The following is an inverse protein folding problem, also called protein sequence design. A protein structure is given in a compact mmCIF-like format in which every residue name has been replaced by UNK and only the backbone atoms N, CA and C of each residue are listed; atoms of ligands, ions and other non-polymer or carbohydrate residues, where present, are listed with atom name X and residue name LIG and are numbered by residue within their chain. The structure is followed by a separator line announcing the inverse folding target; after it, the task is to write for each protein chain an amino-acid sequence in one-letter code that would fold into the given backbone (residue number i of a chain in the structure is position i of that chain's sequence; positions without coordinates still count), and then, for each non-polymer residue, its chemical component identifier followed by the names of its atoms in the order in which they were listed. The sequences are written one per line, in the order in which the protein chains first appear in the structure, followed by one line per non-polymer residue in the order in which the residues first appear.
data_IF_445814932679
#
_entry.id   IF_445814932679
#
_cell.length_a   1.000
_cell.length_b   1.000
_cell.length_c   1.000
_cell.angle_alpha   90.00
_cell.angle_beta   90.00
_cell.angle_gamma   90.00
#
_symmetry.space_group_name_H-M   'P 1'
#
loop_
_entity.id
_entity.type
_entity.pdbx_description
1 polymer ?
#
# COMPACT_ATOMS: atom_id res chain seq x y z
N UNK A 1 -89.85 9.01 -38.14
CA UNK A 1 -90.01 9.29 -36.75
C UNK A 1 -88.69 8.74 -35.93
N UNK A 2 -88.13 10.00 -35.46
CA UNK A 2 -87.25 9.84 -34.44
C UNK A 2 -85.95 9.08 -34.79
N UNK A 3 -84.39 9.85 -35.33
CA UNK A 3 -83.67 9.82 -34.53
C UNK A 3 -82.20 8.94 -34.24
N UNK A 4 -80.90 8.60 -34.72
CA UNK A 4 -80.05 9.02 -34.04
C UNK A 4 -79.29 8.48 -33.52
N UNK A 5 -77.61 8.10 -33.60
CA UNK A 5 -77.10 8.78 -33.93
C UNK A 5 -75.27 7.34 -34.31
N UNK A 6 -74.72 7.30 -34.57
CA UNK A 6 -73.21 7.93 -35.10
C UNK A 6 -71.87 6.69 -34.59
N UNK A 7 -71.32 6.85 -35.86
CA UNK A 7 -69.77 6.99 -36.09
C UNK A 7 -68.50 6.77 -35.26
N UNK A 8 -67.58 5.75 -35.65
CA UNK A 8 -66.62 5.01 -35.10
C UNK A 8 -65.55 6.51 -34.53
N UNK A 9 -64.32 5.81 -33.82
CA UNK A 9 -63.04 5.80 -33.38
C UNK A 9 -63.14 6.58 -32.21
N UNK A 10 -62.74 6.28 -30.99
CA UNK A 10 -61.75 6.81 -29.46
C UNK A 10 -60.54 5.64 -30.23
N UNK A 11 -59.43 5.60 -30.22
CA UNK A 11 -58.61 6.67 -29.85
C UNK A 11 -57.82 5.44 -28.81
N UNK A 12 -56.82 4.54 -29.86
CA UNK A 12 -55.38 4.29 -29.18
C UNK A 12 -54.57 4.74 -28.49
N UNK A 13 -55.00 5.53 -27.30
CA UNK A 13 -53.72 6.18 -27.02
C UNK A 13 -53.28 5.71 -25.75
N UNK A 14 -52.55 4.79 -25.15
CA UNK A 14 -51.41 4.40 -24.28
C UNK A 14 -50.48 3.08 -24.27
N UNK A 15 -49.91 3.06 -25.96
CA UNK A 15 -48.76 2.13 -26.13
C UNK A 15 -47.83 2.85 -26.80
N UNK A 16 -47.43 4.01 -26.37
CA UNK A 16 -46.63 4.72 -27.20
C UNK A 16 -45.33 5.50 -26.52
N UNK A 17 -45.65 5.64 -25.29
CA UNK A 17 -44.56 6.95 -24.61
C UNK A 17 -43.81 5.76 -23.82
N UNK A 18 -43.22 4.75 -24.15
CA UNK A 18 -42.59 3.73 -22.90
C UNK A 18 -41.35 3.03 -23.56
N UNK A 19 -41.61 3.50 -24.99
CA UNK A 19 -39.90 2.61 -25.90
C UNK A 19 -38.74 3.69 -26.21
N UNK A 20 -38.81 4.70 -25.54
CA UNK A 20 -38.13 5.76 -25.95
C UNK A 20 -37.22 6.24 -24.97
N UNK A 21 -36.11 5.36 -24.54
CA UNK A 21 -35.19 6.48 -23.17
C UNK A 21 -34.50 5.06 -22.98
N UNK A 22 -34.28 4.14 -23.51
CA UNK A 22 -32.85 3.31 -23.31
C UNK A 22 -31.94 3.71 -24.50
N UNK A 23 -31.65 4.62 -24.15
CA UNK A 23 -29.56 4.71 -24.24
C UNK A 23 -29.73 2.95 -24.68
N UNK A 24 -28.99 2.67 -25.15
CA UNK A 24 -27.99 1.75 -25.45
C UNK A 24 -26.73 1.88 -24.98
N UNK A 25 -26.57 2.24 -23.84
CA UNK A 25 -25.11 2.37 -23.62
C UNK A 25 -24.20 1.01 -23.76
N UNK A 26 -23.23 1.76 -25.13
CA UNK A 26 -22.91 0.69 -25.35
C UNK A 26 -21.64 0.59 -24.27
N UNK A 27 -21.55 -0.80 -23.89
CA UNK A 27 -21.28 -1.80 -22.74
C UNK A 27 -19.31 -1.28 -23.10
N UNK A 28 -18.72 -0.93 -22.07
CA UNK A 28 -17.42 -1.22 -22.43
C UNK A 28 -16.61 -1.92 -23.02
N UNK A 29 -15.80 -2.18 -23.63
CA UNK A 29 -15.15 -3.03 -24.02
C UNK A 29 -14.78 -3.92 -22.52
N UNK A 30 -14.53 -4.75 -22.73
CA UNK A 30 -13.55 -5.63 -21.95
C UNK A 30 -12.17 -5.46 -21.93
N UNK A 31 -11.05 -5.91 -21.22
CA UNK A 31 -10.09 -5.42 -21.66
C UNK A 31 -8.92 -5.77 -20.04
N UNK A 32 -7.88 -5.04 -20.61
CA UNK A 32 -6.63 -5.43 -19.11
C UNK A 32 -5.79 -3.80 -19.54
N UNK A 33 -6.76 -2.80 -18.81
CA UNK A 33 -5.95 -1.91 -19.29
C UNK A 33 -5.19 -0.88 -18.48
N UNK A 34 -4.34 -0.48 -18.88
CA UNK A 34 -3.34 0.55 -17.88
C UNK A 34 -3.55 2.46 -18.35
N UNK A 35 -3.63 2.82 -17.16
CA UNK A 35 -4.00 4.55 -17.02
C UNK A 35 -2.75 5.01 -16.91
N UNK A 36 -1.88 5.89 -17.39
CA UNK A 36 -1.52 6.76 -16.72
C UNK A 36 -1.86 8.13 -17.17
N UNK A 37 -1.29 9.16 -15.64
CA UNK A 37 -1.98 10.46 -15.90
C UNK A 37 -0.63 11.32 -15.31
N UNK A 38 -0.06 12.46 -15.90
CA UNK A 38 0.55 13.28 -15.06
C UNK A 38 0.15 14.51 -14.45
N UNK A 39 0.26 15.31 -13.50
CA UNK A 39 -0.57 16.16 -12.59
C UNK A 39 0.47 16.79 -12.05
N UNK A 40 0.86 18.25 -12.05
CA UNK A 40 1.97 19.00 -11.21
C UNK A 40 3.45 18.01 -11.13
N UNK A 41 3.88 17.69 -9.74
CA UNK A 41 4.66 16.56 -9.64
C UNK A 41 4.44 15.52 -9.42
N UNK A 42 3.17 14.83 -9.79
CA UNK A 42 2.61 13.58 -9.28
C UNK A 42 2.59 12.66 -10.70
N UNK A 43 2.42 11.38 -10.81
CA UNK A 43 2.42 10.60 -11.79
C UNK A 43 1.15 9.68 -11.11
N UNK A 44 0.34 9.58 -11.74
CA UNK A 44 -0.85 8.76 -11.38
C UNK A 44 -1.27 7.60 -12.15
N UNK A 45 -1.52 6.15 -11.86
CA UNK A 45 -2.23 5.35 -12.30
C UNK A 45 -2.73 4.21 -12.23
N UNK A 46 -3.29 3.45 -12.91
CA UNK A 46 -4.05 1.94 -12.60
C UNK A 46 -3.85 1.19 -13.50
N UNK A 47 -2.96 -0.27 -12.73
CA UNK A 47 -2.90 -1.07 -13.98
C UNK A 47 -3.76 -2.09 -14.33
N UNK A 48 -3.95 -2.51 -14.87
CA UNK A 48 -4.73 -4.44 -15.22
C UNK A 48 -6.22 -4.03 -14.62
N UNK A 49 -6.89 -2.85 -15.07
CA UNK A 49 -8.45 -2.38 -15.20
C UNK A 49 -9.13 -3.44 -15.94
N UNK A 50 -10.42 -3.87 -15.53
CA UNK A 50 -10.69 -4.74 -16.79
C UNK A 50 -11.77 -3.45 -17.90
N UNK A 51 -12.20 -2.34 -17.15
CA UNK A 51 -12.55 -0.75 -18.08
C UNK A 51 -11.47 0.48 -17.40
N UNK A 52 -12.17 1.21 -18.79
CA UNK A 52 -11.29 1.95 -18.90
C UNK A 52 -12.41 3.41 -18.16
N UNK A 53 -13.03 3.24 -18.22
CA UNK A 53 -14.47 4.19 -17.18
C UNK A 53 -14.18 4.30 -15.73
N UNK A 54 -13.96 2.70 -14.97
CA UNK A 54 -13.57 2.94 -13.82
C UNK A 54 -12.07 3.92 -13.38
N UNK A 55 -11.33 3.43 -14.27
CA UNK A 55 -10.00 3.66 -13.73
C UNK A 55 -10.11 4.81 -14.16
N UNK A 56 -10.30 5.70 -15.22
CA UNK A 56 -9.92 7.09 -15.23
C UNK A 56 -10.98 7.72 -14.34
N UNK A 57 -11.83 7.11 -13.65
CA UNK A 57 -12.68 7.72 -12.81
C UNK A 57 -11.94 8.02 -11.60
N UNK A 58 -11.16 6.89 -11.17
CA UNK A 58 -10.08 6.73 -9.48
C UNK A 58 -9.07 8.08 -10.05
N UNK A 59 -8.51 7.85 -11.24
CA UNK A 59 -7.52 8.90 -12.01
C UNK A 59 -7.77 10.23 -11.36
N UNK A 60 -9.37 10.40 -12.12
CA UNK A 60 -9.95 12.16 -11.58
C UNK A 60 -10.13 12.34 -10.13
N UNK A 61 -10.41 11.36 -9.66
CA UNK A 61 -10.56 11.46 -8.28
C UNK A 61 -9.22 11.77 -7.49
N UNK A 62 -8.31 10.77 -7.30
CA UNK A 62 -6.65 11.56 -6.98
C UNK A 62 -6.64 12.91 -7.64
N UNK A 63 -6.18 13.09 -8.70
CA UNK A 63 -5.97 14.64 -9.36
C UNK A 63 -6.68 15.64 -8.66
N UNK A 64 -8.02 15.81 -7.83
CA UNK A 64 -8.54 16.44 -7.32
C UNK A 64 -8.39 16.60 -6.24
N UNK A 65 -7.61 15.46 -5.28
CA UNK A 65 -7.69 15.73 -4.37
C UNK A 65 -5.97 15.79 -3.38
N UNK A 66 -5.49 15.87 -4.88
CA UNK A 66 -3.45 16.64 -4.89
C UNK A 66 -3.50 17.55 -4.17
N UNK A 67 -4.00 18.70 -4.55
CA UNK A 67 -3.96 20.02 -4.05
C UNK A 67 -3.78 19.88 -2.51
N UNK A 68 -4.09 19.17 -1.55
CA UNK A 68 -4.03 18.81 -0.26
C UNK A 68 -2.69 18.02 0.35
N UNK A 69 -1.73 17.33 -1.08
CA UNK A 69 -0.59 16.97 -0.15
C UNK A 69 0.63 17.66 -0.56
N UNK A 70 0.73 18.04 0.51
CA UNK A 70 1.78 18.64 0.40
C UNK A 70 3.18 17.45 0.60
N UNK A 71 4.50 18.49 0.13
CA UNK A 71 6.00 17.43 0.20
C UNK A 71 6.11 16.96 1.41
N UNK A 72 6.44 15.45 1.20
CA UNK A 72 7.48 15.47 3.11
C UNK A 72 8.83 15.94 3.33
N UNK A 73 8.44 16.97 4.30
CA UNK A 73 9.62 17.85 4.84
C UNK A 73 10.88 16.96 5.03
N UNK A 74 11.99 17.07 4.46
CA UNK A 74 13.04 16.50 4.41
C UNK A 74 13.42 16.32 5.69
N UNK A 75 14.45 14.83 6.21
CA UNK A 75 14.61 14.68 7.18
C UNK A 75 15.68 15.88 7.85
N UNK A 76 15.64 16.96 8.88
CA UNK A 76 16.09 17.78 9.23
C UNK A 76 17.31 17.28 9.77
N UNK A 77 18.52 18.05 8.47
CA UNK A 77 20.12 17.44 9.08
C UNK A 77 20.40 18.23 10.39
N UNK A 78 19.92 18.52 11.50
CA UNK A 78 20.07 18.80 12.36
C UNK A 78 19.15 18.66 13.47
N UNK A 79 18.66 17.49 13.98
CA UNK A 79 17.49 16.86 14.71
C UNK A 79 18.07 15.87 15.93
N UNK A 80 17.68 16.64 16.87
CA UNK A 80 17.82 15.88 18.49
C UNK A 80 17.91 15.02 18.16
N UNK A 81 19.10 14.15 18.75
CA UNK A 81 19.13 12.72 19.18
C UNK A 81 18.22 11.82 19.53
N UNK A 82 17.62 10.83 18.77
CA UNK A 82 16.38 10.13 19.39
C UNK A 82 16.68 9.81 20.51
N UNK A 83 15.56 10.43 21.66
CA UNK A 83 15.91 10.27 22.94
C UNK A 83 15.82 8.48 23.58
N UNK A 84 15.43 7.83 22.77
CA UNK A 84 15.08 6.07 22.66
C UNK A 84 15.56 5.54 21.40
N UNK A 85 16.68 4.62 21.92
CA UNK A 85 17.41 3.81 20.31
C UNK A 85 16.83 2.68 20.66
N UNK A 86 17.17 1.56 19.77
CA UNK A 86 16.12 0.19 19.45
C UNK A 86 16.73 -0.47 20.74
N UNK A 87 17.79 -0.15 21.24
CA UNK A 87 18.35 -1.24 22.27
C UNK A 87 17.46 -0.75 23.63
N UNK A 88 17.30 0.34 24.27
CA UNK A 88 16.07 0.92 24.86
C UNK A 88 14.88 0.12 24.48
N UNK A 89 14.43 0.47 23.84
CA UNK A 89 13.09 -0.38 23.37
C UNK A 89 13.30 -1.79 23.65
N UNK A 90 13.75 -2.88 23.44
CA UNK A 90 13.99 -4.19 23.27
C UNK A 90 14.00 -4.47 25.14
N UNK A 91 13.01 -5.41 25.05
CA UNK A 91 12.64 -6.47 26.46
C UNK A 91 13.92 -6.65 26.75
N UNK A 92 14.90 -6.43 28.37
CA UNK A 92 15.76 -6.71 28.66
C UNK A 92 15.25 -8.09 29.70
N UNK A 93 16.09 -8.64 30.63
CA UNK A 93 15.96 -9.55 31.61
C UNK A 93 15.19 -8.86 32.66
N UNK A 94 13.99 -9.87 33.17
CA UNK A 94 12.81 -9.44 34.19
C UNK A 94 12.18 -8.35 33.60
N UNK A 95 12.02 -7.61 32.51
CA UNK A 95 10.96 -6.74 32.00
C UNK A 95 9.66 -7.38 31.75
N UNK A 96 9.25 -8.83 31.41
CA UNK A 96 8.13 -9.49 31.44
C UNK A 96 8.34 -10.48 32.42
N UNK A 97 7.80 -10.66 33.43
CA UNK A 97 7.53 -11.20 34.29
C UNK A 97 7.78 -13.43 34.02
N UNK A 98 8.77 -13.93 33.96
CA UNK A 98 8.88 -15.15 33.63
C UNK A 98 9.59 -16.04 32.40
N UNK A 99 10.17 -14.54 31.68
CA UNK A 99 10.64 -14.69 30.49
C UNK A 99 12.29 -14.07 30.60
N UNK A 100 12.67 -15.01 29.88
CA UNK A 100 14.67 -14.36 30.06
C UNK A 100 14.90 -14.32 28.60
N UNK A 101 15.95 -13.51 28.71
CA UNK A 101 16.82 -13.36 27.56
C UNK A 101 17.76 -14.81 27.55
N UNK A 102 17.14 -15.76 26.34
CA UNK A 102 18.38 -16.89 25.90
C UNK A 102 19.68 -16.39 25.57
N UNK A 103 20.41 -17.28 26.58
CA UNK A 103 21.66 -16.96 26.63
C UNK A 103 22.25 -15.59 27.56
N UNK A 104 21.25 -14.71 27.68
CA UNK A 104 21.84 -13.37 27.73
C UNK A 104 22.01 -12.62 26.54
N UNK A 105 21.88 -13.09 25.22
CA UNK A 105 22.39 -12.68 24.65
C UNK A 105 21.47 -11.41 23.75
N UNK A 106 21.65 -10.34 23.45
CA UNK A 106 21.44 -9.43 23.06
C UNK A 106 21.73 -8.83 21.46
N UNK A 107 22.05 -8.93 20.37
CA UNK A 107 22.64 -8.63 19.17
C UNK A 107 21.96 -7.14 18.37
N UNK A 108 23.13 -6.65 17.48
CA UNK A 108 23.13 -5.43 17.07
C UNK A 108 23.11 -5.44 16.03
N UNK A 109 23.16 -5.01 14.85
CA UNK A 109 23.33 -4.73 13.55
C UNK A 109 22.74 -3.37 13.08
N UNK A 110 24.12 -2.69 12.39
CA UNK A 110 23.54 -1.69 12.10
C UNK A 110 24.06 -1.47 10.45
N UNK A 111 23.06 -0.80 9.66
CA UNK A 111 23.59 -0.36 8.11
C UNK A 111 23.66 -1.73 7.41
N UNK A 112 24.51 -1.65 6.57
CA UNK A 112 24.96 -3.24 5.87
C UNK A 112 25.09 -4.61 7.01
N UNK A 113 25.35 -4.12 7.74
CA UNK A 113 25.40 -5.59 8.99
C UNK A 113 24.10 -6.29 8.91
N UNK A 114 23.03 -5.42 8.56
CA UNK A 114 21.49 -6.38 8.39
C UNK A 114 21.61 -7.69 7.71
N UNK A 115 22.61 -7.69 6.25
CA UNK A 115 23.09 -9.02 5.85
C UNK A 115 23.75 -9.86 6.08
N UNK A 116 24.21 -9.78 7.07
CA UNK A 116 24.57 -10.85 8.13
C UNK A 116 23.59 -11.83 8.82
N UNK A 117 22.45 -10.76 9.08
CA UNK A 117 21.32 -11.29 9.98
C UNK A 117 20.16 -12.04 8.79
N UNK A 118 19.47 -11.53 8.16
CA UNK A 118 18.66 -11.56 7.02
C UNK A 118 18.85 -11.61 5.65
N UNK A 119 19.69 -12.55 5.34
CA UNK A 119 20.11 -12.03 4.24
C UNK A 119 19.16 -12.86 3.01
N UNK A 120 19.24 -11.71 1.95
CA UNK A 120 17.98 -11.65 0.82
C UNK A 120 16.54 -10.81 1.12
N UNK A 121 16.39 -10.66 2.45
CA UNK A 121 15.27 -9.98 2.98
C UNK A 121 15.85 -8.27 3.31
N UNK A 122 17.08 -8.35 3.35
CA UNK A 122 17.62 -7.16 4.02
C UNK A 122 17.62 -5.81 2.98
N UNK A 123 17.74 -5.90 1.75
CA UNK A 123 17.96 -4.88 0.45
C UNK A 123 16.20 -4.56 0.59
N UNK A 124 14.95 -4.87 1.07
CA UNK A 124 13.83 -4.52 1.37
C UNK A 124 14.13 -3.31 2.68
N UNK A 125 14.48 -3.73 3.67
CA UNK A 125 14.66 -2.84 4.11
C UNK A 125 15.56 -1.39 4.28
N UNK A 126 16.59 -1.95 3.37
CA UNK A 126 17.36 -1.10 2.98
C UNK A 126 17.42 0.42 1.46
N UNK A 127 15.74 0.04 1.21
CA UNK A 127 14.81 0.79 0.50
C UNK A 127 14.64 1.58 1.26
N UNK A 128 13.80 1.70 2.55
CA UNK A 128 13.47 2.42 3.69
C UNK A 128 14.23 3.24 4.74
N UNK A 129 15.70 3.13 3.59
CA UNK A 129 16.60 4.09 4.35
C UNK A 129 16.92 3.44 5.85
N UNK A 130 16.97 2.18 6.37
CA UNK A 130 17.26 1.10 7.10
C UNK A 130 18.33 1.46 8.45
N UNK A 131 18.11 2.13 9.76
CA UNK A 131 19.63 2.54 10.23
C UNK A 131 20.19 1.19 11.15
N UNK A 132 19.10 0.68 11.96
CA UNK A 132 19.66 -0.78 12.80
C UNK A 132 18.80 -1.44 13.47
N UNK A 133 18.83 -2.62 13.85
CA UNK A 133 18.04 -3.87 14.31
C UNK A 133 18.71 -4.44 15.36
N UNK A 134 17.82 -4.15 16.38
CA UNK A 134 18.43 -5.30 17.60
C UNK A 134 17.34 -6.16 17.77
N UNK A 135 17.70 -7.50 18.44
CA UNK A 135 17.39 -8.67 18.42
C UNK A 135 17.54 -9.54 19.35
N UNK A 136 17.07 -10.25 20.08
CA UNK A 136 17.28 -11.38 21.25
C UNK A 136 15.86 -11.63 21.09
N UNK A 137 16.39 -13.29 21.65
CA UNK A 137 15.77 -14.41 21.64
C UNK A 137 15.11 -15.16 23.25
N UNK A 138 14.06 -15.29 23.51
CA UNK A 138 13.53 -15.46 24.91
C UNK A 138 12.68 -16.86 25.17
N UNK A 139 13.16 -17.38 26.37
CA UNK A 139 13.17 -18.54 26.97
C UNK A 139 11.94 -18.16 28.37
N UNK A 140 11.39 -19.45 28.52
CA UNK A 140 10.45 -19.38 29.74
C UNK A 140 10.75 -20.56 30.51
N UNK A 141 11.60 -20.48 31.54
CA UNK A 141 12.76 -22.27 32.03
C UNK A 141 11.97 -22.92 32.25
N UNK A 142 10.28 -22.99 32.35
CA UNK A 142 9.12 -24.14 32.58
C UNK A 142 8.95 -24.36 31.90
N UNK A 143 8.87 -24.11 30.47
CA UNK A 143 8.65 -24.59 28.70
C UNK A 143 9.57 -25.54 28.27
N UNK A 144 9.59 -26.80 27.71
CA UNK A 144 10.45 -27.55 27.24
C UNK A 144 11.90 -27.15 26.35
N UNK A 145 11.12 -26.02 25.49
CA UNK A 145 12.10 -25.65 24.36
C UNK A 145 12.88 -24.73 24.85
N UNK A 146 14.22 -24.80 24.20
CA UNK A 146 15.32 -23.47 24.31
C UNK A 146 15.21 -22.38 23.96
N UNK A 147 14.48 -21.84 22.90
CA UNK A 147 13.71 -20.69 22.15
C UNK A 147 12.06 -20.61 22.03
N UNK A 148 11.78 -20.23 22.60
CA UNK A 148 10.39 -19.84 21.98
C UNK A 148 9.55 -18.50 21.24
N UNK A 149 10.31 -17.48 21.72
CA UNK A 149 10.35 -15.92 21.26
C UNK A 149 11.29 -15.38 20.45
N UNK A 150 11.00 -15.16 18.93
CA UNK A 150 12.39 -14.21 18.73
C UNK A 150 11.53 -12.62 18.62
N UNK A 151 12.13 -11.33 19.49
CA UNK A 151 11.87 -9.93 19.17
C UNK A 151 12.94 -9.19 18.01
N UNK A 152 12.48 -8.85 17.31
CA UNK A 152 13.41 -7.65 16.66
C UNK A 152 12.60 -6.31 16.51
N UNK A 153 13.52 -5.15 16.87
CA UNK A 153 13.45 -3.87 17.09
C UNK A 153 14.30 -3.71 15.84
N UNK A 154 13.46 -2.52 14.60
CA UNK A 154 14.52 -1.92 13.61
C UNK A 154 13.44 -0.78 14.02
N UNK A 155 14.70 0.06 13.58
CA UNK A 155 14.98 1.30 13.42
C UNK A 155 14.83 1.82 11.91
N UNK A 156 13.75 2.25 11.68
CA UNK A 156 13.58 2.82 10.57
C UNK A 156 13.78 4.38 9.93
N UNK A 157 14.07 4.79 11.06
CA UNK A 157 14.93 6.32 10.98
C UNK A 157 13.97 7.26 10.81
N UNK A 158 13.06 6.96 10.40
CA UNK A 158 11.52 7.89 10.61
C UNK A 158 9.75 7.16 10.10
N UNK A 159 9.16 7.27 10.95
CA UNK A 159 7.72 7.09 10.97
C UNK A 159 7.67 6.44 9.81
N UNK A 160 7.74 7.21 8.41
CA UNK A 160 7.24 7.06 7.01
C UNK A 160 7.81 5.63 6.53
N UNK A 161 9.09 5.33 7.16
CA UNK A 161 10.08 4.26 7.01
C UNK A 161 9.39 3.05 7.43
N UNK A 162 9.29 2.99 8.59
CA UNK A 162 8.49 2.18 9.93
C UNK A 162 7.16 1.40 9.07
N UNK A 163 6.49 2.32 8.47
CA UNK A 163 5.18 2.44 8.22
C UNK A 163 5.32 1.35 6.80
N UNK A 164 6.64 2.04 6.02
CA UNK A 164 7.02 1.34 4.43
C UNK A 164 6.91 -0.06 4.66
N UNK A 165 8.05 -0.84 5.66
CA UNK A 165 7.81 -2.41 5.83
C UNK A 165 7.24 -2.29 6.45
N UNK A 166 6.01 -1.64 7.70
CA UNK A 166 4.80 -2.61 7.60
C UNK A 166 3.73 -2.33 6.70
N UNK A 167 3.69 -2.05 5.78
CA UNK A 167 2.93 -1.80 4.79
C UNK A 167 2.48 -3.10 3.78
N UNK A 168 4.14 -3.70 3.76
CA UNK A 168 4.00 -4.76 3.14
C UNK A 168 3.35 -5.91 3.73
N UNK A 169 3.22 -6.06 5.48
CA UNK A 169 2.49 -6.98 5.75
C UNK A 169 0.72 -7.01 5.66
N UNK A 170 0.40 -5.65 5.63
CA UNK A 170 -1.25 -5.45 5.02
C UNK A 170 -1.61 -6.36 4.38
N UNK A 171 -2.86 -6.60 4.14
CA UNK A 171 -3.90 -7.17 3.56
C UNK A 171 -5.68 -7.04 3.99
N UNK A 172 -6.13 -7.30 3.23
CA UNK A 172 -7.55 -7.01 3.44
C UNK A 172 -7.78 -8.03 4.26
N UNK A 173 -8.50 -7.49 5.32
CA UNK A 173 -9.13 -8.43 6.57
C UNK A 173 -7.65 -8.74 7.11
N UNK A 174 -6.77 -8.22 7.67
CA UNK A 174 -5.80 -8.62 8.78
C UNK A 174 -6.22 -8.90 9.89
N UNK A 175 -5.54 -9.76 10.62
CA UNK A 175 -6.29 -10.05 12.30
C UNK A 175 -5.07 -8.73 12.63
N UNK A 176 -5.98 -7.52 12.87
CA UNK A 176 -5.58 -6.58 13.33
C UNK A 176 -5.74 -6.43 15.02
N UNK A 177 -4.75 -5.62 15.52
CA UNK A 177 -4.23 -6.02 16.77
C UNK A 177 -4.40 -4.22 17.38
N UNK A 178 -4.31 -3.83 18.53
CA UNK A 178 -4.56 -2.71 19.28
C UNK A 178 -2.79 -2.62 19.81
N UNK A 179 -1.88 -2.50 19.77
CA UNK A 179 -0.45 -2.38 19.76
C UNK A 179 0.21 -1.05 19.03
N UNK A 180 1.23 0.05 19.81
CA UNK A 180 1.38 0.75 18.35
C UNK A 180 0.54 1.79 17.61
N UNK A 181 1.12 2.38 16.54
CA UNK A 181 -0.02 2.86 15.37
C UNK A 181 -0.81 1.98 15.22
N UNK A 182 -0.52 0.91 14.42
CA UNK A 182 -1.18 -0.50 14.13
C UNK A 182 -0.21 -1.74 13.80
N UNK A 183 -1.11 -2.74 14.79
CA UNK A 183 -0.18 -4.24 14.30
C UNK A 183 -1.38 -5.63 14.09
N UNK A 184 -0.86 -6.16 13.43
CA UNK A 184 -1.02 -7.73 13.21
C UNK A 184 -0.85 -8.60 13.57
N UNK A 185 -1.67 -9.64 14.18
CA UNK A 185 -1.68 -10.74 15.68
C UNK A 185 -2.16 -11.69 15.06
N UNK A 186 -0.98 -12.78 14.53
CA UNK A 186 -1.03 -14.04 14.01
C UNK A 186 -0.68 -15.10 15.07
N UNK A 187 -1.35 -16.04 15.18
CA UNK A 187 -0.42 -17.07 15.95
C UNK A 187 0.89 -17.13 15.99
N UNK A 188 1.84 -17.22 14.61
CA UNK A 188 3.15 -16.75 14.79
C UNK A 188 4.06 -15.98 15.02
N UNK A 189 2.95 -14.67 14.70
CA UNK A 189 3.71 -13.51 14.88
C UNK A 189 3.14 -12.13 15.36
N UNK A 190 3.58 -11.25 16.14
CA UNK A 190 2.70 -10.30 16.44
C UNK A 190 3.80 -9.04 15.81
N UNK A 191 3.29 -7.98 14.67
CA UNK A 191 3.96 -7.24 13.47
C UNK A 191 3.77 -6.20 13.97
N UNK A 192 4.45 -5.04 14.76
CA UNK A 192 3.41 -3.69 14.53
C UNK A 192 4.68 -2.48 14.73
N UNK A 193 4.06 -1.33 14.13
CA UNK A 193 5.10 -0.11 13.83
C UNK A 193 4.58 0.90 15.03
N UNK A 194 5.45 1.56 15.54
CA UNK A 194 5.36 2.96 16.18
C UNK A 194 6.38 4.29 16.15
N UNK A 195 6.27 5.09 16.13
CA UNK A 195 7.00 6.11 15.58
C UNK A 195 7.56 5.64 14.61
N UNK A 196 9.41 5.60 14.32
CA UNK A 196 9.68 5.33 13.12
C UNK A 196 10.97 3.79 13.92
N UNK A 197 9.94 3.11 14.94
CA UNK A 197 10.18 1.68 14.97
C UNK A 197 9.14 0.82 14.18
N UNK A 198 9.84 -0.10 13.33
CA UNK A 198 9.26 -1.01 12.77
C UNK A 198 9.52 -2.21 14.07
N UNK A 199 8.52 -3.37 14.97
CA UNK A 199 8.89 -4.37 15.29
C UNK A 199 8.10 -5.78 15.00
N UNK A 200 8.87 -7.01 14.96
CA UNK A 200 8.28 -8.47 15.00
C UNK A 200 9.08 -9.12 15.64
N UNK A 201 7.81 -9.98 16.61
CA UNK A 201 7.83 -10.42 17.42
C UNK A 201 7.31 -11.99 16.34
N UNK A 202 8.13 -13.25 16.73
CA UNK A 202 7.90 -14.32 15.93
C UNK A 202 8.21 -15.25 17.49
N UNK A 203 7.07 -16.07 17.26
CA UNK A 203 6.83 -17.20 18.11
C UNK A 203 7.14 -18.20 17.27
N UNK A 204 7.99 -19.41 17.86
CA UNK A 204 8.52 -20.34 17.52
C UNK A 204 7.61 -21.74 17.51
N UNK A 205 6.66 -21.79 18.58
CA UNK A 205 5.50 -22.60 19.12
C UNK A 205 4.47 -22.00 18.96
N UNK A 206 3.39 -23.29 18.71
CA UNK A 206 1.70 -22.57 18.48
C UNK A 206 1.21 -22.78 19.64
N UNK A 207 0.76 -21.68 21.29
CA UNK A 207 0.71 -22.42 22.52
C UNK A 207 -0.40 -20.62 22.63
N UNK A 208 -1.18 -21.24 23.27
CA UNK A 208 -1.94 -20.04 23.87
C UNK A 208 -1.33 -18.95 24.81
N UNK A 209 -0.38 -19.43 25.42
CA UNK A 209 0.45 -19.03 26.75
C UNK A 209 1.87 -18.52 26.49
N UNK A 210 2.22 -18.65 25.34
CA UNK A 210 3.25 -18.20 24.06
C UNK A 210 2.27 -16.67 23.43
N UNK A 211 1.26 -16.83 22.80
CA UNK A 211 0.44 -15.97 22.13
C UNK A 211 0.40 -14.66 23.10
N UNK A 212 0.13 -14.77 24.24
CA UNK A 212 -0.19 -14.01 25.42
C UNK A 212 1.48 -13.62 25.94
N UNK A 213 2.16 -14.00 25.51
CA UNK A 213 3.77 -13.58 26.18
C UNK A 213 3.82 -12.68 24.96
N UNK A 214 3.58 -12.76 23.63
CA UNK A 214 3.63 -12.15 22.35
C UNK A 214 3.25 -10.61 22.72
N UNK A 215 1.93 -10.45 23.28
CA UNK A 215 1.04 -9.61 23.66
C UNK A 215 1.81 -8.62 24.65
N UNK A 216 1.93 -9.56 25.98
CA UNK A 216 2.82 -8.80 27.03
C UNK A 216 4.14 -7.90 26.19
N UNK A 217 5.15 -8.46 26.00
CA UNK A 217 6.01 -7.89 24.91
C UNK A 217 5.92 -6.57 24.29
N UNK A 218 4.90 -7.05 23.22
CA UNK A 218 4.60 -5.49 22.13
C UNK A 218 4.00 -4.50 23.61
N UNK A 219 3.19 -4.65 24.37
CA UNK A 219 2.71 -4.08 25.51
C UNK A 219 4.48 -3.11 26.01
N UNK A 220 5.16 -4.17 26.49
CA UNK A 220 6.49 -3.37 27.28
C UNK A 220 6.83 -2.04 25.96
N UNK A 221 7.53 -2.77 25.00
CA UNK A 221 7.92 -2.20 24.01
C UNK A 221 7.10 -0.79 23.93
N UNK A 222 5.95 -1.25 23.26
CA UNK A 222 4.96 0.25 22.74
C UNK A 222 5.04 1.59 23.92
N UNK A 223 5.03 0.64 25.56
CA UNK A 223 5.45 2.00 26.42
C UNK A 223 6.50 3.06 26.49
N UNK A 224 7.62 2.25 25.92
CA UNK A 224 9.13 2.55 25.94
C UNK A 224 8.81 3.73 24.65
N UNK A 225 8.18 3.58 23.57
CA UNK A 225 7.99 4.15 22.71
C UNK A 225 7.34 5.97 22.74
N UNK A 226 7.46 6.84 23.18
CA UNK A 226 6.96 7.89 22.97
C UNK A 226 5.97 8.39 21.87
N UNK A 227 7.02 8.26 20.84
CA UNK A 227 6.08 8.82 19.25
C UNK A 227 5.43 8.08 19.08
N UNK A 228 4.50 8.89 18.66
CA UNK A 228 3.45 8.25 17.64
C UNK A 228 4.17 8.27 16.31
N UNK A 229 3.47 7.78 15.43
CA UNK A 229 4.29 7.92 14.17
C UNK A 229 2.74 8.33 12.90
N UNK A 230 3.68 9.53 12.85
CA UNK A 230 2.73 10.09 11.20
C UNK A 230 2.70 9.03 10.13
N UNK A 231 1.74 8.77 9.25
CA UNK A 231 1.25 7.90 8.34
C UNK A 231 1.97 9.13 6.96
N UNK A 232 2.86 8.94 5.87
CA UNK A 232 3.20 9.41 4.58
C UNK A 232 1.97 10.02 3.95
N UNK A 233 2.05 11.33 3.90
CA UNK A 233 1.52 12.41 3.52
C UNK A 233 0.76 12.07 1.99
N UNK A 234 1.38 11.34 1.58
CA UNK A 234 0.88 10.78 0.09
C UNK A 234 -0.10 9.78 0.17
N UNK A 235 -0.51 8.84 1.14
CA UNK A 235 -1.44 8.37 1.63
C UNK A 235 -2.85 9.14 1.27
N UNK A 236 -2.85 10.48 1.55
CA UNK A 236 -4.24 11.47 1.96
C UNK A 236 -4.00 11.74 0.15
N UNK A 237 -3.31 11.42 -1.16
CA UNK A 237 -3.93 10.97 -1.88
C UNK A 237 -4.73 10.11 -2.72
N UNK A 238 -4.59 9.23 -1.90
CA UNK A 238 -5.95 7.88 -1.82
C UNK A 238 -7.46 8.16 -1.74
N UNK A 239 -8.47 8.06 -2.71
CA UNK A 239 -9.94 8.82 -2.52
C UNK A 239 -10.11 7.14 -1.70
N UNK A 240 -11.17 7.76 -0.57
CA UNK A 240 -11.37 7.10 0.02
C UNK A 240 -12.74 5.75 -0.57
N UNK A 241 -13.52 6.33 -1.01
CA UNK A 241 -14.74 6.00 -1.91
C UNK A 241 -14.19 4.70 -2.62
N UNK A 242 -14.80 3.13 -2.29
CA UNK A 242 -14.60 2.11 -2.56
C UNK A 242 -13.27 1.25 -2.49
N UNK A 243 -12.23 2.05 -1.56
CA UNK A 243 -10.84 1.97 -1.30
C UNK A 243 -11.11 0.53 -0.40
N UNK A 244 -10.06 -0.65 -0.20
CA UNK A 244 -10.42 -1.76 0.02
C UNK A 244 -9.51 -1.73 1.25
N UNK A 245 -10.02 -1.61 2.52
CA UNK A 245 -9.61 -1.15 3.80
C UNK A 245 -8.57 -2.24 3.82
N UNK A 246 -6.53 -2.22 4.09
CA UNK A 246 -5.86 -2.83 4.20
C UNK A 246 -5.22 -3.09 3.59
N UNK A 247 -5.35 -2.54 2.05
CA UNK A 247 -4.75 -2.86 0.94
C UNK A 247 -4.10 -1.80 0.66
N UNK A 248 -3.74 -0.36 1.56
CA UNK A 248 -2.59 0.21 1.08
C UNK A 248 -1.25 0.07 1.44
N UNK A 249 -0.17 0.57 0.06
CA UNK A 249 1.01 0.04 0.23
C UNK A 249 1.95 1.07 0.10
N UNK A 250 2.92 1.50 1.03
CA UNK A 250 3.83 2.81 0.66
C UNK A 250 5.03 2.24 0.14
N UNK A 251 6.01 2.84 -1.02
CA UNK A 251 7.16 2.19 -1.31
C UNK A 251 8.11 3.89 -1.25
N UNK A 252 9.24 3.97 -2.04
CA UNK A 252 9.96 4.87 -2.53
C UNK A 252 11.31 4.33 -3.31
N UNK A 253 11.17 3.09 -3.85
CA UNK A 253 12.22 2.77 -4.73
C UNK A 253 11.72 1.35 -5.62
N UNK A 254 12.02 1.29 -6.77
CA UNK A 254 11.69 0.69 -7.68
C UNK A 254 12.14 -0.80 -6.97
N UNK A 255 13.05 -1.48 -6.18
CA UNK A 255 13.19 -2.94 -5.43
C UNK A 255 11.70 -3.02 -4.46
N UNK A 256 11.21 -2.06 -3.86
CA UNK A 256 10.33 -2.04 -2.97
C UNK A 256 9.09 -1.92 -3.79
N UNK A 257 8.78 -1.08 -4.71
CA UNK A 257 7.78 -1.25 -6.16
C UNK A 257 7.18 -2.24 -6.17
N UNK A 258 8.39 -3.29 -6.59
CA UNK A 258 8.31 -4.54 -7.22
C UNK A 258 7.95 -5.89 -6.31
N UNK A 259 8.11 -5.79 -5.04
CA UNK A 259 7.89 -6.72 -4.01
C UNK A 259 6.37 -6.15 -3.90
N UNK A 260 5.49 -5.10 -4.16
CA UNK A 260 4.44 -4.54 -3.59
C UNK A 260 3.78 -5.79 -5.20
N UNK A 261 4.28 -4.97 -6.02
CA UNK A 261 4.01 -5.29 -7.55
C UNK A 261 4.92 -5.58 -8.62
N UNK A 262 5.73 -6.17 -9.58
CA UNK A 262 6.37 -6.27 -10.22
C UNK A 262 6.02 -5.88 -11.75
N UNK A 263 6.14 -4.59 -11.83
CA UNK A 263 6.58 -3.53 -13.10
C UNK A 263 7.88 -3.57 -14.12
N UNK A 264 8.93 -3.87 -13.87
CA UNK A 264 10.00 -3.96 -14.76
C UNK A 264 11.59 -4.35 -13.54
N UNK A 265 12.20 -4.79 -14.81
CA UNK A 265 13.74 -5.07 -13.56
C UNK A 265 14.52 -3.73 -14.15
N UNK A 266 13.95 -2.92 -15.18
CA UNK A 266 14.59 -1.50 -15.06
C UNK A 266 13.93 -0.32 -14.25
N UNK A 267 14.24 0.56 -14.06
CA UNK A 267 13.80 1.83 -13.04
C UNK A 267 13.00 2.88 -14.33
N UNK A 268 11.73 2.24 -14.97
CA UNK A 268 10.80 2.85 -16.05
C UNK A 268 10.14 3.90 -15.60
N UNK A 269 9.63 4.10 -14.16
CA UNK A 269 8.81 4.69 -13.06
C UNK A 269 9.96 6.08 -12.75
N UNK A 270 11.46 5.95 -13.47
CA UNK A 270 12.72 6.72 -12.64
C UNK A 270 12.40 7.33 -10.78
N UNK A 271 12.18 6.09 -9.97
CA UNK A 271 11.95 6.25 -8.58
C UNK A 271 13.49 6.62 -8.36
N UNK A 272 13.46 7.29 -7.19
CA UNK A 272 14.92 7.93 -6.83
C UNK A 272 14.33 8.19 -4.78
N UNK A 273 15.68 8.92 -4.06
CA UNK A 273 15.61 9.06 -2.84
C UNK A 273 14.20 9.82 -2.62
N UNK A 274 14.01 10.77 -2.85
CA UNK A 274 12.97 11.32 -3.15
C UNK A 274 12.17 11.64 -3.68
N UNK A 275 11.35 10.20 -4.36
CA UNK A 275 10.28 9.61 -4.78
C UNK A 275 9.34 9.27 -3.59
N UNK A 276 8.21 9.65 -3.74
CA UNK A 276 7.36 9.06 -2.68
C UNK A 276 6.56 8.15 -3.56
N UNK A 277 5.55 6.84 -3.15
CA UNK A 277 4.84 6.51 -3.90
C UNK A 277 3.68 5.63 -2.91
N UNK A 278 2.57 5.46 -3.50
CA UNK A 278 1.59 4.77 -2.53
C UNK A 278 0.70 3.84 -3.54
N UNK A 279 0.30 2.71 -2.96
CA UNK A 279 -0.77 1.75 -4.37
C UNK A 279 -1.84 2.05 -3.07
N UNK A 280 -3.18 1.23 -4.07
CA UNK A 280 -3.83 0.46 -2.66
C UNK A 280 -4.94 -0.15 -3.99
N UNK A 281 -5.68 -1.17 -3.63
CA UNK A 281 -6.88 -1.27 -4.18
C UNK A 281 -8.21 -1.07 -3.88
N UNK A 282 -9.09 -0.79 -5.05
CA UNK A 282 -10.51 -0.29 -5.05
C UNK A 282 -11.44 -1.54 -5.66
N UNK A 283 -12.71 -1.20 -5.07
CA UNK A 283 -13.75 -1.76 -5.89
C UNK A 283 -14.94 -0.41 -6.39
N UNK A 284 -15.00 -0.43 -7.87
CA UNK A 284 -15.66 0.03 -8.72
C UNK A 284 -16.90 -0.09 -9.03
N UNK A 285 -18.03 0.32 -8.64
CA UNK A 285 -19.35 0.30 -9.76
C UNK A 285 -20.23 -0.57 -9.45
N UNK A 286 -21.17 -1.06 -10.08
CA UNK A 286 -22.13 -2.14 -9.19
C UNK A 286 -21.60 -3.86 -9.95
N UNK A 287 -20.97 -3.40 -10.55
CA UNK A 287 -20.16 -4.88 -10.99
C UNK A 287 -18.46 -5.10 -9.99
N UNK A 288 -18.61 -4.44 -9.08
CA UNK A 288 -17.03 -4.38 -8.38
C UNK A 288 -15.71 -4.79 -8.75
N UNK A 289 -15.68 -4.10 -9.90
CA UNK A 289 -14.83 -4.06 -10.83
C UNK A 289 -13.41 -3.38 -9.43
N UNK A 290 -12.59 -4.90 -9.65
CA UNK A 290 -10.83 -4.41 -9.02
C UNK A 290 -10.19 -3.59 -9.37
N UNK A 291 -9.67 -2.49 -8.98
CA UNK A 291 -8.80 -1.61 -9.84
C UNK A 291 -7.63 -1.31 -9.08
N UNK A 292 -6.35 -1.40 -9.14
CA UNK A 292 -5.32 -1.20 -8.61
C UNK A 292 -4.63 -0.08 -8.97
N UNK A 293 -4.58 0.68 -8.18
CA UNK A 293 -4.27 2.80 -8.04
C UNK A 293 -2.99 2.76 -7.50
N UNK A 294 -1.85 3.51 -8.39
CA UNK A 294 -0.71 4.13 -8.09
C UNK A 294 -0.55 5.48 -7.78
N UNK A 295 -0.30 6.09 -6.49
CA UNK A 295 0.30 7.00 -7.03
C UNK A 295 1.91 7.64 -6.63
N UNK A 296 2.68 8.23 -7.38
CA UNK A 296 4.34 8.53 -7.43
C UNK A 296 4.07 10.36 -7.02
N UNK A 297 4.62 10.33 -5.98
CA UNK A 297 5.33 11.89 -6.15
C UNK A 297 6.87 12.23 -6.05
N UNK A 298 7.07 12.94 -6.91
CA UNK A 298 8.46 13.36 -7.69
C UNK A 298 8.61 14.92 -7.07
N UNK A 299 10.18 14.85 -6.86
CA UNK A 299 11.12 16.25 -6.58
C UNK A 299 9.86 17.54 -6.69
N UNK A 300 9.76 17.43 -8.62
CA UNK A 300 9.10 18.73 -8.87
C UNK A 300 8.20 17.88 -10.29
N UNK A 301 7.72 18.66 -11.15
CA UNK A 301 6.65 18.87 -12.29
C UNK A 301 7.65 18.33 -13.39
N UNK A 302 9.00 18.60 -13.77
CA UNK A 302 9.86 18.52 -14.45
C UNK A 302 10.13 16.79 -14.47
N UNK A 303 10.84 16.27 -12.75
CA UNK A 303 10.38 14.67 -12.90
C UNK A 303 9.42 13.83 -13.42
N UNK A 304 8.51 14.02 -12.70
CA UNK A 304 6.99 13.72 -13.06
C UNK A 304 6.23 13.27 -14.10
N UNK A 305 7.11 14.27 -15.42
CA UNK A 305 6.77 14.42 -16.65
C UNK A 305 8.01 13.26 -17.37
N UNK A 306 9.21 13.50 -17.08
CA UNK A 306 10.42 12.18 -17.21
C UNK A 306 9.71 10.96 -17.14
N UNK A 307 9.64 10.65 -16.17
CA UNK A 307 8.42 9.51 -15.57
C UNK A 307 7.56 9.04 -16.00
N UNK A 308 6.34 9.72 -16.80
CA UNK A 308 4.94 9.51 -17.21
C UNK A 308 5.99 9.39 -18.75
N UNK A 309 6.72 9.98 -19.63
CA UNK A 309 7.58 10.01 -20.88
C UNK A 309 8.25 8.50 -20.94
N UNK A 310 9.25 8.38 -19.64
CA UNK A 310 9.94 7.22 -19.62
C UNK A 310 8.86 5.94 -19.58
N UNK A 311 8.08 5.80 -18.50
CA UNK A 311 7.01 4.27 -18.66
C UNK A 311 5.77 4.41 -19.59
N UNK A 312 5.63 5.39 -20.30
CA UNK A 312 4.76 5.23 -21.89
C UNK A 312 5.40 5.29 -22.74
N UNK A 313 6.43 5.39 -22.98
CA UNK A 313 7.45 4.47 -23.81
C UNK A 313 7.69 3.55 -23.34
N UNK A 314 8.07 2.42 -22.42
CA UNK A 314 8.18 1.42 -22.19
C UNK A 314 6.67 0.53 -22.31
N UNK A 315 5.85 0.94 -22.12
CA UNK A 315 4.36 0.29 -21.96
C UNK A 315 4.16 0.43 -23.74
N UNK A 316 4.47 1.34 -24.74
CA UNK A 316 4.08 1.67 -26.07
C UNK A 316 4.79 0.51 -26.75
N UNK A 317 5.89 -0.56 -26.32
CA UNK A 317 6.51 -1.29 -26.83
C UNK A 317 6.12 -2.41 -26.80
N UNK A 318 5.37 -2.34 -26.02
CA UNK A 318 4.67 -3.87 -25.32
C UNK A 318 3.02 -4.10 -25.55
N UNK A 319 2.47 -2.57 -25.17
CA UNK A 319 0.67 -2.89 -25.28
C UNK A 319 0.35 -1.62 -26.55
N UNK A 320 -1.21 -2.47 -26.92
CA UNK A 320 -1.81 -1.45 -27.69
C UNK A 320 -2.55 -0.15 -27.08
N UNK A 321 -1.82 1.40 -28.00
CA UNK A 321 -2.50 2.50 -27.62
C UNK A 321 -4.06 2.55 -27.81
N UNK A 322 -4.59 2.93 -26.59
CA UNK A 322 -5.99 2.86 -27.18
C UNK A 322 -6.37 4.79 -26.52
N UNK A 323 -7.57 5.36 -27.39
CA UNK A 323 -7.83 6.54 -27.13
C UNK A 323 -8.36 6.75 -25.94
N UNK A 324 -8.51 7.44 -25.19
CA UNK A 324 -9.43 8.18 -23.93
C UNK A 324 -9.79 10.20 -24.05
N UNK A 325 -11.03 10.14 -22.85
CA UNK A 325 -11.28 11.31 -22.59
C UNK A 325 -9.82 12.07 -21.70
N UNK A 326 -9.50 13.12 -21.65
CA UNK A 326 -8.26 13.71 -21.59
C UNK A 326 -8.90 13.43 -19.70
N UNK A 327 -7.26 13.16 -18.77
CA UNK A 327 -7.60 13.68 -17.35
C UNK A 327 -6.18 13.78 -17.58
N UNK A 328 -5.85 15.10 -16.45
CA UNK A 328 -4.61 15.28 -15.69
C UNK A 328 -3.80 16.60 -17.14
N UNK A 329 -2.43 16.78 -16.77
CA UNK A 329 -2.32 17.84 -17.88
C UNK A 329 -1.37 16.64 -19.16
N UNK A 330 -1.06 15.68 -18.34
CA UNK A 330 -1.02 14.31 -19.70
C UNK A 330 -1.17 13.08 -19.10
N UNK A 331 -1.65 12.35 -20.41
CA UNK A 331 -2.56 11.21 -20.16
C UNK A 331 -2.47 9.59 -21.41
N UNK A 332 -2.29 8.78 -21.00
CA UNK A 332 -2.14 7.99 -22.11
C UNK A 332 -2.55 6.29 -21.30
N UNK A 333 -3.47 5.81 -22.28
CA UNK A 333 -4.27 4.46 -22.09
C UNK A 333 -3.64 3.85 -23.20
N UNK A 334 -3.18 2.32 -21.90
CA UNK A 334 -2.92 1.21 -22.91
C UNK A 334 -3.57 -0.28 -22.79
N UNK A 335 -4.10 -1.32 -23.67
CA UNK A 335 -4.60 -2.13 -23.55
C UNK A 335 -3.57 -3.47 -24.01
N UNK A 336 -3.51 -4.63 -22.98
CA UNK A 336 -3.04 -5.85 -23.25
C UNK A 336 -3.62 -6.44 -24.92
N UNK A 337 -3.11 -6.82 -25.40
CA UNK A 337 -3.64 -7.41 -27.17
C UNK A 337 -4.23 -8.65 -26.54
N UNK A 338 -5.28 -8.60 -27.27
CA UNK A 338 -6.16 -10.04 -27.31
C UNK A 338 -4.71 -11.35 -27.72
N UNK A 339 -5.00 -12.41 -27.44
CA UNK A 339 -3.96 -13.02 -27.93
C UNK A 339 -4.68 -13.60 -29.05
N UNK A 340 -2.99 -13.36 -29.75
CA UNK A 340 -3.85 -13.93 -31.42
C UNK A 340 -3.58 -15.71 -31.40
N UNK A 341 -4.94 -15.60 -31.43
CA UNK A 341 -5.74 -16.96 -31.67
C UNK A 341 -4.46 -17.78 -32.98
N UNK A 342 -3.95 -19.09 -32.49
CA UNK A 342 -2.74 -19.49 -33.05
C UNK A 342 -3.72 -20.12 -33.82
N UNK A 343 -3.93 -19.79 -35.40
CA UNK A 343 -4.45 -20.36 -36.77
C UNK A 343 -3.84 -21.76 -36.92
#
# INVERSE_FOLDING_TARGET
MRFRFGVAIVILISLLILQGCQRDVKREAEGKYTLLAQSGRFLVGVWDCRYISPARSKISAVINSLRSVQPSQPRSKGGVKPTVTAMDVIPKEGDVPWWNVYEGKIKRYVGKDLFKYIDGAAELYHTYDFVEVVTAEYIQPKLVADSLIAIDVYDMGTPQNAFGIYSHLRYPHAPFARFGNEAILTDETLDFWKGRFFIKILAFEMATEIKEAMQRFARVMEKRIAESGDLPQILKALPEEGKIEGSEQYFKQQLALNNIRYVSDENVLKLGKETEGVTAKYKVGKDEVEVYLFVIAYPDPIKSAEAFESYSNYLKGRLKLVSIKPVGERYVAFNVPEPEQAE
#
